data_IF_149035927128
#
_entry.id   IF_149035927128
#
_cell.length_a   1.000
_cell.length_b   1.000
_cell.length_c   1.000
_cell.angle_alpha   90.00
_cell.angle_beta   90.00
_cell.angle_gamma   90.00
#
_symmetry.space_group_name_H-M   'P 1'
#
loop_
_entity.id
_entity.type
_entity.pdbx_description
1 polymer ?
#
# COMPACT_ATOMS: atom_id res chain seq x y z
N UNK A 1 -22.91 -15.81 8.30
CA UNK A 1 -22.54 -14.56 8.84
C UNK A 1 -20.90 -14.73 8.97
N UNK A 2 -20.50 -15.86 9.89
CA UNK A 2 -19.41 -16.18 9.91
C UNK A 2 -18.04 -15.97 8.80
N UNK A 3 -18.29 -16.90 8.03
CA UNK A 3 -17.66 -16.64 6.67
C UNK A 3 -17.40 -14.77 6.14
N UNK A 4 -18.73 -14.20 6.01
CA UNK A 4 -18.18 -12.52 5.80
C UNK A 4 -17.30 -12.55 6.46
N UNK A 5 -17.66 -12.26 7.92
CA UNK A 5 -16.64 -11.78 8.88
C UNK A 5 -14.91 -12.27 8.40
N UNK A 6 -14.97 -13.61 8.60
CA UNK A 6 -13.77 -14.15 8.19
C UNK A 6 -12.97 -13.64 6.75
N UNK A 7 -13.86 -13.37 5.63
CA UNK A 7 -13.67 -12.68 4.32
C UNK A 7 -12.70 -11.50 4.96
N UNK A 8 -13.54 -10.70 5.50
CA UNK A 8 -13.24 -9.45 5.97
C UNK A 8 -11.48 -9.16 6.70
N UNK A 9 -11.37 -10.28 7.61
CA UNK A 9 -10.53 -10.36 8.65
C UNK A 9 -9.19 -10.84 7.92
N UNK A 10 -9.21 -11.83 6.90
CA UNK A 10 -7.89 -12.23 5.94
C UNK A 10 -7.96 -11.17 4.81
N UNK A 11 -8.58 -10.05 4.21
CA UNK A 11 -8.49 -9.66 3.54
C UNK A 11 -7.59 -8.21 4.23
N UNK A 12 -8.03 -8.08 5.00
CA UNK A 12 -6.99 -7.04 6.76
C UNK A 12 -5.82 -7.35 6.58
N UNK A 13 -5.86 -8.70 6.81
CA UNK A 13 -4.62 -9.42 7.19
C UNK A 13 -3.33 -9.34 5.96
N UNK A 14 -4.13 -9.60 4.62
CA UNK A 14 -3.37 -9.43 3.61
C UNK A 14 -3.04 -8.10 3.22
N UNK A 15 -3.94 -7.36 3.77
CA UNK A 15 -3.22 -5.65 3.50
C UNK A 15 -1.70 -5.33 4.17
N UNK A 16 -2.02 -5.61 5.40
CA UNK A 16 -1.06 -5.01 6.29
C UNK A 16 -0.04 -6.20 6.01
N UNK A 17 0.08 -7.52 5.68
CA UNK A 17 1.30 -8.21 5.27
C UNK A 17 1.81 -7.50 4.15
N UNK A 18 1.18 -7.29 3.37
CA UNK A 18 1.84 -6.12 1.74
C UNK A 18 2.34 -4.97 2.47
N UNK A 19 2.04 -4.40 3.35
CA UNK A 19 2.62 -3.19 4.02
C UNK A 19 3.87 -3.84 4.48
N UNK A 20 4.38 -4.36 5.31
CA UNK A 20 5.32 -4.98 6.27
C UNK A 20 6.43 -5.61 5.09
N UNK A 21 5.63 -6.18 4.02
CA UNK A 21 6.62 -6.67 3.04
C UNK A 21 7.24 -5.62 2.72
N UNK A 22 6.61 -5.26 1.94
CA UNK A 22 7.30 -3.51 1.19
C UNK A 22 8.02 -2.75 1.76
N UNK A 23 7.64 -2.48 3.25
CA UNK A 23 8.48 -1.93 4.37
C UNK A 23 9.54 -2.39 4.51
N UNK A 24 9.51 -3.86 5.13
CA UNK A 24 10.93 -4.65 4.90
C UNK A 24 12.03 -4.49 4.05
N UNK A 25 11.58 -4.76 2.66
CA UNK A 25 12.11 -4.53 1.49
C UNK A 25 12.74 -3.48 1.11
N UNK A 26 12.07 -2.31 1.25
CA UNK A 26 12.49 -1.17 1.89
C UNK A 26 13.52 -0.45 2.71
N UNK A 27 13.91 -1.14 3.90
CA UNK A 27 14.80 -1.16 5.00
C UNK A 27 16.57 -1.49 4.13
N UNK A 28 16.22 -2.64 3.13
CA UNK A 28 17.58 -2.62 2.79
C UNK A 28 17.62 -1.53 1.69
N UNK A 29 16.75 -0.71 1.16
CA UNK A 29 17.06 0.34 0.52
C UNK A 29 17.57 1.38 1.35
N UNK A 30 17.40 1.56 2.64
CA UNK A 30 17.62 2.72 3.35
C UNK A 30 19.29 2.30 4.09
N UNK A 31 19.05 0.74 4.24
CA UNK A 31 20.87 0.56 4.94
C UNK A 31 21.92 0.74 4.14
N UNK A 32 21.42 0.48 2.46
CA UNK A 32 22.42 0.24 1.36
C UNK A 32 22.20 1.59 0.45
N UNK A 33 21.91 2.48 1.40
CA UNK A 33 21.66 4.19 0.20
C UNK A 33 23.17 4.44 0.21
N UNK A 34 23.08 5.03 -0.99
CA UNK A 34 24.69 6.04 -1.52
C UNK A 34 24.42 6.82 -2.04
N UNK A 35 24.15 8.99 -1.26
CA UNK A 35 24.34 9.67 -1.83
C UNK A 35 25.04 9.91 -3.03
N UNK A 36 26.21 9.15 -3.69
CA UNK A 36 26.63 9.65 -5.14
C UNK A 36 25.51 8.73 -6.04
N UNK A 37 24.52 7.87 -5.37
CA UNK A 37 23.66 7.51 -6.51
C UNK A 37 22.11 8.41 -6.92
N UNK A 38 22.20 9.57 -6.25
CA UNK A 38 20.98 10.32 -6.30
C UNK A 38 20.39 11.01 -4.81
N UNK A 39 19.43 11.50 -5.00
CA UNK A 39 18.33 12.08 -4.04
C UNK A 39 18.17 10.92 -3.50
N UNK A 40 18.18 11.09 -1.88
CA UNK A 40 17.30 9.89 -1.40
C UNK A 40 15.65 10.04 -1.59
N UNK A 41 14.93 8.56 -1.49
CA UNK A 41 13.86 8.57 -2.08
C UNK A 41 14.08 9.30 -3.37
N UNK A 42 14.38 9.43 -4.49
CA UNK A 42 14.79 9.21 -5.98
C UNK A 42 14.38 8.53 -6.36
N UNK A 43 13.69 8.41 -7.45
CA UNK A 43 13.72 7.00 -8.65
C UNK A 43 15.31 6.66 -8.93
N UNK A 44 16.13 7.98 -9.68
CA UNK A 44 17.06 8.27 -9.83
C UNK A 44 18.22 7.10 -9.13
N UNK A 45 18.33 7.30 -7.28
CA UNK A 45 19.24 6.57 -6.78
C UNK A 45 18.69 5.22 -5.99
N UNK A 46 17.40 4.46 -6.54
CA UNK A 46 17.08 3.61 -6.42
C UNK A 46 17.79 2.38 -7.16
N UNK A 47 18.12 1.13 -6.88
CA UNK A 47 18.07 0.40 -7.76
C UNK A 47 17.05 -0.38 -8.26
N UNK A 48 16.65 -1.03 -9.35
CA UNK A 48 15.52 -1.51 -10.23
C UNK A 48 14.65 -2.48 -8.92
N UNK A 49 15.29 -3.08 -8.39
CA UNK A 49 14.57 -3.83 -7.32
C UNK A 49 13.51 -2.75 -6.22
N UNK A 50 14.34 -1.60 -5.82
CA UNK A 50 13.72 -1.26 -4.95
C UNK A 50 12.70 -0.20 -6.10
N UNK A 51 13.22 0.11 -6.70
CA UNK A 51 11.78 1.05 -7.66
C UNK A 51 11.14 0.12 -7.48
N UNK A 52 11.03 -1.12 -8.18
CA UNK A 52 9.94 -1.79 -8.68
C UNK A 52 8.93 -2.29 -7.25
N UNK A 53 9.55 -1.91 -5.88
CA UNK A 53 8.94 -2.38 -4.41
C UNK A 53 8.04 -0.97 -4.24
N UNK A 54 9.03 0.63 -3.80
CA UNK A 54 8.60 1.70 -3.71
C UNK A 54 7.07 1.89 -5.01
N UNK A 55 6.82 1.60 -6.62
CA UNK A 55 6.24 1.85 -6.83
C UNK A 55 4.96 1.03 -6.87
N UNK A 56 4.88 -0.17 -6.50
CA UNK A 56 3.99 -0.98 -6.33
C UNK A 56 3.88 -0.99 -5.09
N UNK A 57 3.99 -0.15 -3.85
CA UNK A 57 4.07 0.16 -2.61
C UNK A 57 3.04 1.28 -2.86
N UNK A 58 2.98 2.22 -3.62
CA UNK A 58 2.55 4.07 -3.73
C UNK A 58 1.36 3.52 -4.57
N UNK A 59 1.22 2.31 -5.60
CA UNK A 59 0.10 1.85 -6.33
C UNK A 59 -1.07 1.49 -5.40
N UNK A 60 -0.68 0.54 -4.18
CA UNK A 60 -1.32 -0.27 -3.30
C UNK A 60 -2.24 0.96 -2.85
N UNK A 61 -1.48 1.64 -2.06
CA UNK A 61 -1.73 3.14 -1.40
C UNK A 61 -3.29 3.72 -1.94
N UNK A 62 -2.73 4.17 -2.95
CA UNK A 62 -3.65 4.47 -4.34
C UNK A 62 -4.72 3.46 -4.11
N UNK A 63 -4.70 2.10 -4.54
CA UNK A 63 -5.98 1.15 -4.41
C UNK A 63 -7.00 1.55 -3.42
N UNK A 64 -6.32 1.34 -2.15
CA UNK A 64 -7.06 1.23 -0.85
C UNK A 64 -7.42 2.49 -0.25
N UNK A 65 -6.88 3.96 -1.25
CA UNK A 65 -7.81 5.06 -1.03
C UNK A 65 -9.14 4.80 -1.68
N UNK A 66 -8.77 4.55 -2.90
CA UNK A 66 -9.80 4.56 -4.21
C UNK A 66 -10.98 3.48 -3.32
N UNK A 67 -10.40 2.31 -2.81
CA UNK A 67 -11.47 1.32 -1.85
C UNK A 67 -12.45 1.91 -0.82
N UNK A 68 -11.36 3.08 -0.06
CA UNK A 68 -12.00 3.74 0.74
C UNK A 68 -13.08 4.44 0.59
N UNK A 69 -12.34 5.68 -1.00
CA UNK A 69 -13.69 6.26 -1.38
C UNK A 69 -14.74 6.13 -1.95
N UNK A 70 -14.73 4.64 -2.23
CA UNK A 70 -16.11 3.83 -2.92
C UNK A 70 -17.16 3.68 -1.60
N UNK A 71 -16.28 2.97 -0.45
CA UNK A 71 -17.27 2.46 0.71
C UNK A 71 -17.80 3.59 1.29
N UNK A 72 -16.82 4.86 1.26
CA UNK A 72 -17.44 6.23 1.83
C UNK A 72 -18.75 6.62 0.97
N UNK A 73 -18.35 6.33 -0.26
CA UNK A 73 -19.36 7.05 -1.05
C UNK A 73 -20.87 5.72 -1.19
N UNK A 74 -20.64 4.85 -1.31
CA UNK A 74 -21.75 3.83 -1.03
C UNK A 74 -22.54 4.18 0.61
N UNK A 75 -22.20 4.36 1.64
CA UNK A 75 -22.54 4.48 2.68
C UNK A 75 -23.41 5.74 2.64
N UNK A 76 -22.66 7.51 2.34
CA UNK A 76 -23.32 8.37 1.92
C UNK A 76 -24.44 8.07 1.47
N UNK A 77 -24.58 7.35 -0.06
CA UNK A 77 -25.76 7.23 -1.37
C UNK A 77 -26.69 6.40 -0.38
N UNK A 78 -26.20 5.37 0.60
CA UNK A 78 -27.42 4.53 1.48
C UNK A 78 -28.28 5.62 2.42
N UNK A 79 -27.65 6.19 3.22
CA UNK A 79 -28.02 7.68 4.05
C UNK A 79 -29.21 8.38 3.37
N UNK A 80 -28.68 9.05 2.45
CA UNK A 80 -29.15 9.90 1.36
C UNK A 80 -30.46 9.79 0.68
N UNK A 81 -30.71 8.44 0.74
CA UNK A 81 -31.62 7.88 -0.25
C UNK A 81 -32.81 7.08 1.03
N UNK A 82 -32.64 7.63 1.90
CA UNK A 82 -33.52 7.12 3.14
C UNK A 82 -34.15 8.51 3.24
#
# INVERSE_FOLDING_TARGET
MLLKVLKIILFVIFDLLVFIFCGLYMMGYDDFYDESQGEYFSLSSMQTQYKVVWIFYNFWIVLNCLFLLYVLFRIFRKSAVK
#
